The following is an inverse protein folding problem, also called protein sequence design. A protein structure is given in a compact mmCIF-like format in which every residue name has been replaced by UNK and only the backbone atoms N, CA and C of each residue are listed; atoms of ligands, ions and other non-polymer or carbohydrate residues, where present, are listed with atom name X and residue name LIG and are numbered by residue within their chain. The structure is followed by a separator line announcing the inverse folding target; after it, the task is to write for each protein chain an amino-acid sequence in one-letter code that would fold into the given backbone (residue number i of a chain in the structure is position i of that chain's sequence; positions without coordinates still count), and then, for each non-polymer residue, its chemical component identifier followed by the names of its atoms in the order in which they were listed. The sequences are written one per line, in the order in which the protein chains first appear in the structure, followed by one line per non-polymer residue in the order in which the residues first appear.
data_IF_332960083969
#
_entry.id   IF_332960083969
#
_cell.length_a   1.000
_cell.length_b   1.000
_cell.length_c   1.000
_cell.angle_alpha   90.00
_cell.angle_beta   90.00
_cell.angle_gamma   90.00
#
_symmetry.space_group_name_H-M   'P 1'
#
loop_
_entity.id
_entity.type
_entity.pdbx_description
1 polymer ?
#
# COMPACT_ATOMS: atom_id res chain seq x y z
N UNK A 1 -10.72 -35.37 -19.05
CA UNK A 1 -10.14 -35.54 -17.54
C UNK A 1 -9.05 -34.85 -18.49
N UNK A 2 -8.56 -33.25 -18.30
CA UNK A 2 -7.91 -32.17 -18.78
C UNK A 2 -6.84 -31.59 -17.71
N UNK A 3 -6.41 -32.18 -17.32
CA UNK A 3 -5.19 -31.14 -15.60
C UNK A 3 -4.39 -30.20 -16.37
N UNK A 4 -5.43 -29.00 -16.50
CA UNK A 4 -4.50 -27.76 -16.58
C UNK A 4 -3.81 -27.44 -15.36
N UNK A 5 -2.27 -27.02 -15.10
CA UNK A 5 -2.14 -26.75 -14.03
C UNK A 5 -2.02 -25.25 -13.47
N UNK A 6 -3.15 -25.23 -12.49
CA UNK A 6 -3.28 -23.52 -11.80
C UNK A 6 -2.17 -22.89 -12.13
N UNK A 7 -1.81 -21.82 -12.72
CA UNK A 7 -0.99 -20.66 -12.83
C UNK A 7 -1.20 -19.64 -11.70
N UNK A 8 -0.36 -19.79 -10.78
CA UNK A 8 -0.10 -19.04 -9.30
C UNK A 8 -0.30 -17.80 -10.08
N UNK A 9 -1.42 -16.94 -9.73
CA UNK A 9 -1.87 -15.23 -9.48
C UNK A 9 -0.99 -14.83 -8.51
N UNK A 10 0.24 -14.27 -8.94
CA UNK A 10 1.18 -13.10 -8.06
C UNK A 10 0.64 -11.98 -7.77
N UNK A 11 0.27 -11.67 -7.08
CA UNK A 11 -0.61 -10.24 -6.45
C UNK A 11 0.34 -9.04 -6.89
N UNK A 12 0.27 -7.73 -6.89
CA UNK A 12 0.71 -6.91 -7.23
C UNK A 12 1.92 -7.01 -6.58
N UNK A 13 1.98 -7.10 -4.84
CA UNK A 13 2.40 -6.80 -3.65
C UNK A 13 2.81 -7.59 -2.94
N UNK A 14 2.61 -9.26 -3.33
CA UNK A 14 3.97 -10.20 -2.97
C UNK A 14 5.61 -9.60 -2.44
N UNK A 15 5.37 -8.56 -2.74
CA UNK A 15 7.10 -7.65 -1.94
C UNK A 15 6.95 -8.13 -0.97
N UNK A 16 5.56 -7.65 -0.16
CA UNK A 16 5.70 -7.41 1.58
C UNK A 16 5.49 -8.62 2.24
N UNK A 17 5.28 -9.74 1.90
CA UNK A 17 4.80 -11.04 2.96
C UNK A 17 4.99 -12.21 2.86
N UNK A 18 6.68 -12.33 2.72
CA UNK A 18 7.09 -13.40 2.96
C UNK A 18 8.76 -13.23 4.26
N UNK A 19 8.66 -13.04 4.87
CA UNK A 19 9.41 -13.36 6.16
C UNK A 19 8.61 -13.65 7.44
N UNK A 20 7.82 -14.86 7.16
CA UNK A 20 7.64 -15.82 8.69
C UNK A 20 7.56 -17.32 8.75
N UNK A 21 8.09 -18.29 8.41
CA UNK A 21 7.34 -19.39 9.02
C UNK A 21 7.86 -20.52 8.00
N UNK A 22 9.49 -20.86 8.07
CA UNK A 22 9.90 -22.63 8.02
C UNK A 22 11.17 -22.15 8.41
N UNK A 23 11.76 -22.50 9.50
CA UNK A 23 13.02 -23.17 9.96
C UNK A 23 13.05 -25.01 9.35
N UNK A 24 13.41 -25.25 8.80
CA UNK A 24 13.17 -26.89 8.26
C UNK A 24 14.95 -26.93 7.50
N UNK A 25 15.60 -27.55 8.52
CA UNK A 25 16.93 -28.10 8.50
C UNK A 25 17.25 -29.05 7.37
N UNK A 26 17.57 -28.15 5.88
CA UNK A 26 18.43 -29.18 5.04
C UNK A 26 19.81 -29.28 5.09
N UNK A 27 20.34 -30.36 5.57
CA UNK A 27 21.89 -30.69 5.64
C UNK A 27 22.50 -30.77 4.17
N UNK A 28 23.18 -30.27 3.38
CA UNK A 28 24.21 -30.28 2.69
C UNK A 28 24.18 -30.93 1.40
N UNK A 29 23.97 -30.27 0.56
CA UNK A 29 24.83 -30.44 -1.06
C UNK A 29 25.31 -29.11 -1.22
N UNK A 30 26.42 -29.22 -0.73
CA UNK A 30 27.54 -28.08 -1.39
C UNK A 30 27.51 -27.96 -3.13
N UNK A 31 26.72 -27.53 -3.35
CA UNK A 31 26.80 -26.82 -5.10
C UNK A 31 27.73 -25.72 -4.60
N UNK A 32 28.24 -26.20 -5.76
CA UNK A 32 29.43 -24.75 -6.22
C UNK A 32 28.79 -23.45 -6.41
N UNK A 33 28.96 -22.52 -5.62
CA UNK A 33 28.07 -21.32 -5.82
C UNK A 33 28.85 -20.66 -6.82
N UNK A 34 28.83 -20.54 -8.02
CA UNK A 34 28.83 -20.09 -9.10
C UNK A 34 29.25 -18.41 -9.01
N UNK A 35 30.32 -18.08 -8.91
CA UNK A 35 30.05 -16.36 -8.49
C UNK A 35 29.32 -15.79 -9.22
N UNK A 36 28.64 -15.05 -8.80
CA UNK A 36 27.56 -14.33 -9.84
C UNK A 36 28.22 -13.64 -10.90
N UNK A 37 27.62 -13.26 -11.75
CA UNK A 37 28.24 -12.63 -12.95
C UNK A 37 28.24 -10.84 -12.40
N UNK A 38 29.54 -10.17 -12.72
CA UNK A 38 29.59 -8.83 -12.36
C UNK A 38 27.92 -8.37 -13.16
N UNK A 39 27.94 -7.06 -12.76
CA UNK A 39 26.62 -6.41 -13.23
C UNK A 39 26.29 -5.94 -14.26
N UNK A 40 27.26 -5.97 -15.21
CA UNK A 40 27.58 -5.56 -16.59
C UNK A 40 27.47 -6.34 -17.26
N UNK A 41 28.07 -7.37 -17.12
CA UNK A 41 27.77 -9.13 -17.68
C UNK A 41 26.84 -8.95 -17.45
N UNK A 42 26.08 -9.42 -16.42
CA UNK A 42 24.35 -9.72 -16.07
C UNK A 42 23.73 -8.68 -17.39
N UNK A 43 24.11 -7.29 -17.53
CA UNK A 43 22.60 -6.39 -18.15
C UNK A 43 23.14 -7.27 -20.12
N UNK A 44 24.19 -7.82 -20.35
CA UNK A 44 24.54 -8.06 -21.32
C UNK A 44 23.54 -9.63 -21.31
N UNK A 45 23.62 -10.27 -20.42
CA UNK A 45 22.83 -11.52 -20.54
C UNK A 45 21.86 -11.69 -20.07
N UNK A 46 20.77 -10.72 -19.81
CA UNK A 46 19.60 -10.05 -19.89
C UNK A 46 18.87 -9.62 -21.03
N UNK A 47 19.65 -9.14 -21.88
CA UNK A 47 19.10 -8.41 -23.22
C UNK A 47 18.43 -9.49 -24.02
N UNK A 48 19.09 -10.89 -24.12
CA UNK A 48 17.85 -11.83 -25.01
C UNK A 48 16.04 -11.81 -24.48
N UNK A 49 16.78 -11.95 -23.07
CA UNK A 49 15.36 -12.01 -22.71
C UNK A 49 14.11 -10.51 -22.59
N UNK A 50 14.83 -9.74 -22.76
CA UNK A 50 13.99 -8.16 -23.05
C UNK A 50 13.80 -8.41 -24.40
N UNK A 51 14.82 -8.66 -25.03
CA UNK A 51 14.45 -8.53 -26.40
C UNK A 51 13.37 -9.62 -26.71
N UNK A 52 13.22 -11.02 -26.42
CA UNK A 52 12.65 -11.72 -26.53
C UNK A 52 10.77 -11.74 -25.87
N UNK A 53 10.54 -10.52 -25.76
CA UNK A 53 9.28 -10.07 -24.43
C UNK A 53 9.04 -8.47 -25.54
N UNK A 54 9.58 -7.83 -26.16
CA UNK A 54 9.21 -7.11 -27.27
C UNK A 54 9.52 -5.68 -26.88
N UNK A 55 10.76 -6.01 -26.23
CA UNK A 55 11.70 -4.80 -26.19
C UNK A 55 12.72 -4.57 -27.79
N UNK A 56 12.80 -3.46 -28.10
CA UNK A 56 14.05 -3.66 -29.51
C UNK A 56 15.45 -3.51 -29.32
N UNK A 57 16.28 -3.70 -29.61
CA UNK A 57 17.70 -3.74 -29.27
C UNK A 57 18.28 -2.38 -28.91
N UNK A 58 17.59 -1.72 -29.91
CA UNK A 58 17.68 -0.21 -30.08
C UNK A 58 17.25 0.49 -28.31
N UNK A 59 16.13 -0.02 -28.07
CA UNK A 59 15.25 0.67 -26.58
C UNK A 59 16.40 0.20 -25.49
N UNK A 60 16.83 -1.22 -25.69
CA UNK A 60 17.69 -1.90 -25.09
C UNK A 60 19.18 -1.04 -24.38
N UNK A 61 19.57 -0.77 -25.47
CA UNK A 61 21.08 -0.26 -25.37
C UNK A 61 21.00 1.10 -25.25
N UNK A 62 19.86 2.02 -25.53
CA UNK A 62 19.93 3.06 -24.99
C UNK A 62 19.89 2.93 -23.53
N UNK A 63 19.09 2.77 -22.98
CA UNK A 63 18.26 2.60 -21.60
C UNK A 63 19.09 2.09 -20.76
N UNK A 64 20.20 0.68 -21.06
CA UNK A 64 20.74 -0.18 -20.04
C UNK A 64 21.92 -0.03 -20.45
N UNK A 65 22.22 0.45 -20.96
CA UNK A 65 24.05 0.36 -21.90
C UNK A 65 24.75 0.91 -20.56
N UNK A 66 24.07 1.91 -20.32
CA UNK A 66 25.10 2.93 -19.06
C UNK A 66 24.36 2.68 -17.65
N UNK A 67 23.26 1.90 -17.36
CA UNK A 67 22.92 1.79 -16.40
C UNK A 67 23.43 1.34 -14.84
N UNK A 68 23.23 1.86 -13.69
CA UNK A 68 23.78 1.68 -12.61
C UNK A 68 23.32 1.34 -11.82
N UNK A 69 23.53 -0.07 -10.88
CA UNK A 69 22.24 -0.75 -10.04
C UNK A 69 21.91 0.46 -8.89
N UNK A 70 21.24 0.80 -8.41
CA UNK A 70 20.47 1.62 -6.90
C UNK A 70 20.38 0.48 -5.69
N UNK A 71 21.71 0.23 -5.48
CA UNK A 71 22.09 -1.03 -4.21
C UNK A 71 21.43 -0.49 -3.06
N UNK A 72 20.92 0.91 -2.90
CA UNK A 72 20.19 1.26 -1.44
C UNK A 72 19.07 0.46 -1.57
N UNK A 73 18.10 -0.29 -2.66
CA UNK A 73 16.89 -0.65 -2.43
C UNK A 73 16.73 -2.06 -1.90
N UNK A 74 18.66 -2.76 -2.04
CA UNK A 74 18.31 -3.88 -0.41
C UNK A 74 18.39 -3.34 1.09
N UNK A 75 18.59 -2.46 1.31
CA UNK A 75 18.32 -1.80 2.77
C UNK A 75 16.74 -1.81 3.14
N UNK A 76 16.43 -0.99 2.28
CA UNK A 76 14.58 -1.33 2.19
C UNK A 76 14.01 -2.56 1.93
N UNK A 77 14.65 -3.49 1.44
CA UNK A 77 13.75 -5.03 1.73
C UNK A 77 14.11 -5.35 3.00
N UNK A 78 15.14 -5.33 3.37
CA UNK A 78 15.32 -5.81 5.08
C UNK A 78 14.48 -5.25 6.25
N UNK A 79 14.39 -3.84 5.87
CA UNK A 79 13.80 -2.94 7.43
C UNK A 79 12.55 -2.41 6.89
N UNK A 80 11.37 -3.70 6.66
CA UNK A 80 10.33 -3.31 6.30
C UNK A 80 8.92 -2.73 7.52
N UNK A 81 9.26 -1.38 7.88
CA UNK A 81 8.55 -1.05 9.41
C UNK A 81 6.87 -1.49 9.44
N UNK A 82 6.70 -1.70 8.09
CA UNK A 82 5.10 -2.71 8.43
C UNK A 82 4.82 -3.89 8.62
N UNK A 83 5.88 -4.07 9.29
CA UNK A 83 5.62 -6.02 10.16
C UNK A 83 5.56 -5.86 11.45
N UNK A 84 6.77 -4.60 12.03
CA UNK A 84 6.79 -3.94 13.41
C UNK A 84 6.03 -3.32 13.99
N UNK A 85 4.97 -2.52 13.30
CA UNK A 85 3.61 -2.04 13.42
C UNK A 85 2.58 -2.48 13.97
N UNK A 86 2.55 -2.45 15.54
CA UNK A 86 1.03 -2.97 15.78
C UNK A 86 -0.15 -2.00 14.91
N UNK A 87 -1.33 -2.92 14.64
CA UNK A 87 -2.62 -2.75 13.87
C UNK A 87 -3.23 -1.31 14.45
N UNK A 88 -3.22 -0.44 15.81
CA UNK A 88 -3.93 0.17 15.71
C UNK A 88 -3.22 1.58 15.97
N UNK A 89 -1.89 1.31 16.15
CA UNK A 89 -1.06 2.54 15.56
C UNK A 89 -0.80 3.07 14.07
N UNK A 90 -0.46 1.79 13.40
CA UNK A 90 -0.96 1.70 11.93
C UNK A 90 -2.08 2.25 11.47
N UNK A 91 -3.57 1.81 11.97
CA UNK A 91 -4.29 2.87 11.50
C UNK A 91 -4.64 3.88 12.02
N UNK A 92 -4.15 4.03 12.89
CA UNK A 92 -4.12 6.00 13.95
C UNK A 92 -3.18 6.61 12.67
N UNK A 93 -1.60 6.34 12.23
CA UNK A 93 -1.15 7.20 11.75
C UNK A 93 -1.53 7.39 10.05
N UNK A 94 -2.01 6.08 9.18
CA UNK A 94 -3.23 5.87 7.75
C UNK A 94 -4.14 6.90 7.87
N UNK A 95 -4.95 6.83 8.98
CA UNK A 95 -6.48 7.70 9.04
C UNK A 95 -6.20 8.28 10.14
N UNK A 96 -5.75 9.25 9.69
CA UNK A 96 -5.55 10.45 10.17
C UNK A 96 -6.38 11.79 9.96
N UNK A 97 -6.72 12.73 10.60
CA UNK A 97 -7.33 13.80 10.44
C UNK A 97 -6.83 14.36 9.31
N UNK A 98 -5.49 14.52 9.02
CA UNK A 98 -5.19 15.20 7.78
C UNK A 98 -5.82 14.60 6.72
N UNK A 99 -5.22 13.17 6.55
CA UNK A 99 -5.78 12.15 5.17
C UNK A 99 -7.13 12.24 4.85
N UNK A 100 -8.06 11.97 6.36
CA UNK A 100 -9.49 12.74 6.17
C UNK A 100 -10.17 13.76 5.43
N UNK A 101 -9.44 14.61 5.80
CA UNK A 101 -9.91 16.46 5.44
C UNK A 101 -9.54 16.39 3.75
N UNK A 102 -8.09 15.73 3.49
CA UNK A 102 -7.63 16.70 2.06
C UNK A 102 -8.35 15.06 1.67
N UNK A 103 -8.65 14.13 1.72
CA UNK A 103 -9.79 13.26 1.03
C UNK A 103 -11.19 13.75 0.56
N UNK A 104 -11.87 14.62 1.69
CA UNK A 104 -12.80 15.28 1.70
C UNK A 104 -12.91 16.12 0.53
N UNK A 105 -11.68 17.19 0.61
CA UNK A 105 -11.56 18.28 -0.34
C UNK A 105 -11.13 17.75 -1.62
N UNK A 106 -10.90 16.84 -1.64
CA UNK A 106 -10.45 15.97 -3.41
C UNK A 106 -11.63 15.15 -3.61
N UNK A 107 -12.55 14.76 -2.84
CA UNK A 107 -13.52 14.32 -3.48
C UNK A 107 -14.33 15.61 -4.22
N UNK A 108 -14.72 16.63 -3.36
CA UNK A 108 -15.46 17.63 -3.99
C UNK A 108 -14.37 18.50 -5.49
N UNK A 109 -13.46 18.11 -5.05
CA UNK A 109 -12.49 18.92 -5.97
C UNK A 109 -12.20 18.10 -6.83
N UNK A 110 -12.52 17.08 -7.38
CA UNK A 110 -12.56 15.61 -8.78
C UNK A 110 -13.82 15.11 -8.39
N UNK A 111 -15.21 16.05 -7.99
CA UNK A 111 -16.42 15.32 -7.86
C UNK A 111 -17.02 14.65 -9.50
N UNK A 112 -16.63 15.35 -10.65
CA UNK A 112 -17.12 15.07 -11.65
C UNK A 112 -16.35 13.89 -12.73
N UNK A 113 -14.75 14.00 -12.25
CA UNK A 113 -14.21 12.73 -12.56
C UNK A 113 -14.75 11.00 -11.31
N UNK A 114 -14.88 11.64 -10.78
CA UNK A 114 -15.23 10.62 -9.43
C UNK A 114 -16.47 10.22 -9.93
N UNK A 115 -17.70 11.42 -9.99
CA UNK A 115 -18.72 10.46 -10.61
C UNK A 115 -18.59 9.69 -11.92
N UNK A 116 -17.89 9.74 -13.30
CA UNK A 116 -17.86 8.88 -14.22
C UNK A 116 -16.84 7.85 -13.83
N UNK A 117 -16.03 8.20 -13.06
CA UNK A 117 -15.26 6.48 -12.65
C UNK A 117 -16.32 5.61 -11.96
N UNK A 118 -16.79 5.84 -11.02
CA UNK A 118 -18.09 5.24 -9.95
C UNK A 118 -18.81 5.19 -11.11
N UNK A 119 -19.52 5.91 -12.06
CA UNK A 119 -20.98 5.01 -12.96
C UNK A 119 -19.70 4.08 -13.94
N UNK A 120 -18.88 4.05 -14.85
CA UNK A 120 -18.59 3.31 -14.99
C UNK A 120 -17.55 2.36 -15.24
N UNK A 121 -16.91 1.61 -13.86
CA UNK A 121 -16.67 0.88 -12.83
C UNK A 121 -17.11 0.40 -11.60
N UNK A 122 -18.21 0.76 -11.55
CA UNK A 122 -19.15 0.42 -9.78
C UNK A 122 -17.93 0.82 -8.90
N UNK A 123 -17.29 0.84 -8.98
CA UNK A 123 -16.15 1.36 -7.64
C UNK A 123 -16.20 2.56 -6.73
N UNK A 124 -16.71 2.27 -5.36
CA UNK A 124 -16.78 3.62 -4.78
C UNK A 124 -15.71 4.51 -4.97
N UNK A 125 -16.53 5.58 -4.58
CA UNK A 125 -15.51 7.14 -5.05
C UNK A 125 -14.40 7.28 -3.58
N UNK A 126 -15.15 6.78 -2.63
CA UNK A 126 -14.49 6.75 -1.37
C UNK A 126 -13.13 5.93 -1.14
N UNK A 127 -13.69 4.61 -1.66
CA UNK A 127 -12.45 3.78 -2.00
C UNK A 127 -11.26 4.20 -2.24
N UNK A 128 -11.90 4.52 -3.97
CA UNK A 128 -10.51 5.46 -4.95
C UNK A 128 -9.76 6.11 -4.39
N UNK A 129 -10.28 7.27 -3.84
CA UNK A 129 -9.40 8.32 -2.99
C UNK A 129 -9.07 8.10 -1.53
N UNK A 130 -9.44 6.72 -0.80
CA UNK A 130 -8.32 6.40 0.28
C UNK A 130 -7.24 5.74 -0.24
N UNK A 131 -7.64 5.01 -0.74
CA UNK A 131 -6.27 4.47 -1.95
C UNK A 131 -5.40 5.32 -2.60
N UNK A 132 -5.65 6.37 -3.35
CA UNK A 132 -4.65 7.44 -3.82
C UNK A 132 -4.42 8.59 -2.56
N UNK A 133 -4.72 8.70 -0.96
CA UNK A 133 -4.23 8.98 0.07
C UNK A 133 -3.36 8.27 0.69
N UNK A 134 -3.28 7.08 0.68
CA UNK A 134 -2.98 5.93 1.28
C UNK A 134 -1.08 6.01 0.21
N UNK A 135 -1.49 5.73 -0.94
CA UNK A 135 -0.15 5.16 -1.60
C UNK A 135 0.82 6.76 -2.05
N UNK A 136 0.63 7.40 -2.10
CA UNK A 136 0.66 8.70 -2.51
C UNK A 136 0.99 10.28 -1.87
N UNK A 137 -0.31 9.92 -0.66
CA UNK A 137 -0.90 11.42 0.19
C UNK A 137 -1.45 11.99 -1.14
N UNK A 138 -2.29 12.00 -1.93
CA UNK A 138 -3.01 12.61 -3.04
C UNK A 138 -1.88 13.18 -4.02
N UNK A 139 -1.08 11.98 -4.45
CA UNK A 139 -0.20 13.04 -5.35
C UNK A 139 1.19 13.56 -4.90
N UNK A 140 0.90 14.11 -3.85
CA UNK A 140 1.86 14.72 -3.27
C UNK A 140 3.49 14.62 -2.95
N UNK A 141 3.58 12.93 -2.52
CA UNK A 141 4.52 12.27 -2.82
C UNK A 141 5.35 12.06 -4.49
N UNK A 142 4.71 12.06 -5.06
CA UNK A 142 4.74 11.77 -7.12
C UNK A 142 6.08 12.63 -7.37
N UNK A 143 6.21 13.57 -7.35
CA UNK A 143 7.38 14.43 -7.33
C UNK A 143 8.48 14.97 -6.21
N UNK A 144 8.35 14.50 -4.97
CA UNK A 144 9.04 14.42 -3.79
C UNK A 144 10.55 13.10 -4.21
N UNK A 145 11.86 13.85 -4.98
CA UNK A 145 13.03 12.88 -4.73
C UNK A 145 13.23 12.16 -3.90
N UNK A 146 12.84 13.03 -2.41
CA UNK A 146 13.18 11.57 -1.40
C UNK A 146 12.61 10.81 -1.11
N UNK A 147 11.49 10.63 -1.65
CA UNK A 147 10.36 9.39 -1.78
C UNK A 147 10.47 8.68 -2.94
N UNK A 148 10.62 8.90 -4.29
CA UNK A 148 10.72 9.16 -5.57
C UNK A 148 12.12 8.67 -6.31
N UNK A 149 12.38 7.53 -6.88
CA UNK A 149 14.12 7.97 -7.00
C UNK A 149 13.55 6.82 -8.76
N UNK A 150 15.06 7.21 -9.83
CA UNK A 150 14.61 6.54 -10.79
C UNK A 150 14.43 5.24 -10.67
N UNK A 151 13.47 4.53 -11.61
CA UNK A 151 12.78 2.88 -11.76
C UNK A 151 13.66 2.00 -12.33
N UNK A 152 14.40 2.57 -13.07
CA UNK A 152 14.91 1.71 -13.86
C UNK A 152 16.29 1.20 -13.32
N UNK A 153 16.94 1.84 -12.53
CA UNK A 153 18.23 1.50 -11.54
C UNK A 153 17.64 0.84 -10.57
N UNK A 154 16.62 1.33 -9.57
CA UNK A 154 15.70 0.25 -8.87
C UNK A 154 15.44 -1.09 -8.72
N UNK A 155 14.66 -1.10 -10.23
CA UNK A 155 14.28 -2.58 -10.77
C UNK A 155 15.76 -3.59 -11.10
N UNK A 156 16.87 -2.83 -12.13
CA UNK A 156 17.80 -3.51 -12.14
C UNK A 156 18.56 -4.03 -11.50
N UNK A 157 18.57 -3.33 -10.30
CA UNK A 157 19.36 -3.76 -8.99
C UNK A 157 18.68 -4.70 -8.16
N UNK A 158 17.07 -4.80 -8.16
CA UNK A 158 16.74 -5.47 -7.73
C UNK A 158 16.90 -7.16 -8.89
N UNK A 159 16.16 -6.69 -9.83
CA UNK A 159 16.49 -8.20 -10.82
C UNK A 159 17.74 -8.84 -11.03
N UNK A 160 19.28 -8.36 -10.58
CA UNK A 160 20.17 -8.43 -10.47
C UNK A 160 20.41 -9.14 -9.25
N UNK A 161 20.20 -8.47 -7.98
CA UNK A 161 20.90 -8.98 -6.33
C UNK A 161 19.61 -9.39 -5.68
N UNK A 162 18.71 -9.88 -5.89
CA UNK A 162 17.27 -10.13 -5.43
C UNK A 162 17.19 -12.04 -5.76
N UNK A 163 17.53 -12.65 -4.96
CA UNK A 163 17.32 -13.92 -5.77
C UNK A 163 16.45 -14.54 -5.57
N UNK A 164 15.45 -14.57 -4.18
CA UNK A 164 14.22 -14.93 -4.14
C UNK A 164 12.78 -14.34 -4.92
N UNK A 165 13.15 -13.38 -5.23
CA UNK A 165 12.31 -12.70 -6.43
C UNK A 165 13.09 -12.71 -7.78
N UNK A 166 14.06 -12.85 -8.32
CA UNK A 166 14.49 -12.19 -9.31
C UNK A 166 13.72 -12.63 -10.38
N UNK A 167 13.06 -13.78 -11.09
CA UNK A 167 11.88 -13.67 -12.22
C UNK A 167 10.95 -12.56 -12.03
N UNK A 168 10.52 -12.40 -10.83
CA UNK A 168 9.45 -11.42 -10.69
C UNK A 168 10.11 -9.83 -10.95
N UNK A 169 11.10 -9.52 -10.39
CA UNK A 169 11.58 -8.35 -10.93
C UNK A 169 12.65 -8.21 -12.34
N UNK A 170 12.90 -9.45 -12.77
CA UNK A 170 13.10 -9.26 -14.56
C UNK A 170 12.28 -9.06 -15.21
N UNK A 171 10.87 -9.25 -14.97
CA UNK A 171 9.98 -9.03 -15.31
C UNK A 171 9.50 -7.58 -15.00
N UNK A 172 9.44 -6.76 -14.25
CA UNK A 172 9.09 -5.73 -14.04
C UNK A 172 9.82 -4.77 -14.46
N UNK A 173 11.58 -5.38 -14.31
CA UNK A 173 12.14 -4.29 -15.67
C UNK A 173 11.52 -4.75 -16.71
N UNK A 174 11.70 -5.42 -17.65
CA UNK A 174 10.83 -5.98 -19.21
C UNK A 174 9.81 -5.02 -19.44
N UNK A 175 8.56 -4.85 -17.88
CA UNK A 175 7.10 -4.21 -18.39
C UNK A 175 7.98 -2.33 -18.47
N UNK A 176 8.69 -2.60 -17.36
CA UNK A 176 9.13 -0.74 -17.78
C UNK A 176 9.71 -0.47 -18.88
N UNK A 177 10.90 -1.60 -19.20
CA UNK A 177 11.48 -1.16 -20.71
C UNK A 177 10.33 -0.99 -21.74
N UNK A 178 9.25 -2.19 -21.95
CA UNK A 178 8.20 -1.89 -22.84
C UNK A 178 7.53 -0.60 -22.99
N UNK A 179 6.87 -0.13 -21.55
CA UNK A 179 6.65 1.08 -21.41
C UNK A 179 7.25 2.31 -22.00
N UNK A 180 8.72 2.11 -21.73
CA UNK A 180 9.83 3.13 -22.58
C UNK A 180 9.65 2.97 -24.46
N UNK A 181 9.38 1.28 -25.26
CA UNK A 181 9.62 1.28 -26.15
C UNK A 181 8.01 1.84 -26.75
N UNK A 182 7.55 1.55 -26.01
CA UNK A 182 6.10 1.93 -26.33
C UNK A 182 5.80 4.07 -26.48
N UNK A 183 6.98 4.54 -26.33
CA UNK A 183 6.78 6.26 -25.93
C UNK A 183 6.13 6.24 -25.36
N UNK A 184 5.53 5.69 -24.00
CA UNK A 184 4.53 6.65 -22.76
C UNK A 184 5.40 6.92 -21.93
N UNK A 185 6.57 6.93 -21.96
CA UNK A 185 7.53 7.56 -20.91
C UNK A 185 8.68 7.11 -21.52
N UNK A 186 9.47 7.87 -20.59
CA UNK A 186 11.19 7.83 -20.74
C UNK A 186 12.12 7.69 -19.48
N UNK A 187 13.25 7.12 -19.51
CA UNK A 187 13.71 6.45 -18.19
C UNK A 187 13.88 7.87 -16.91
N UNK A 188 13.98 8.92 -17.37
CA UNK A 188 13.97 10.14 -16.48
C UNK A 188 12.69 10.42 -15.76
N UNK A 189 11.63 10.60 -16.53
CA UNK A 189 10.38 10.77 -16.06
C UNK A 189 9.65 9.43 -15.29
N UNK A 190 10.32 8.28 -15.67
CA UNK A 190 10.39 6.88 -14.53
C UNK A 190 10.36 7.02 -12.87
N UNK A 191 9.74 7.36 -12.01
CA UNK A 191 10.22 8.10 -10.80
C UNK A 191 8.94 7.51 -10.21
N UNK A 192 9.99 6.38 -8.95
CA UNK A 192 9.00 5.45 -8.41
C UNK A 192 9.50 5.21 -6.96
N UNK A 193 9.00 4.50 -5.87
CA UNK A 193 9.20 3.90 -4.66
C UNK A 193 10.78 2.85 -4.99
N UNK A 194 11.49 2.64 -4.09
CA UNK A 194 12.37 1.45 -4.09
C UNK A 194 12.12 0.26 -4.79
N UNK A 195 10.88 -0.15 -5.05
CA UNK A 195 10.50 -1.45 -5.51
C UNK A 195 9.92 -1.01 -6.93
N UNK A 196 10.13 -0.06 -7.76
CA UNK A 196 9.37 0.48 -8.88
C UNK A 196 8.15 0.83 -8.72
N UNK A 197 7.30 0.84 -7.86
CA UNK A 197 5.73 1.20 -7.83
C UNK A 197 5.86 2.86 -8.54
N UNK A 198 4.91 3.52 -8.89
CA UNK A 198 4.97 4.64 -9.78
C UNK A 198 3.37 5.63 -9.77
N UNK A 199 3.68 6.85 -9.76
CA UNK A 199 2.41 7.80 -10.22
C UNK A 199 1.31 7.53 -8.65
N UNK A 200 0.45 8.10 -8.75
CA UNK A 200 -0.32 8.59 -7.92
C UNK A 200 -0.84 7.56 -6.92
N UNK A 201 -1.13 6.20 -7.86
CA UNK A 201 -1.63 5.09 -6.57
C UNK A 201 -0.71 4.27 -6.74
N UNK A 202 0.41 4.25 -7.19
CA UNK A 202 1.75 3.58 -7.06
C UNK A 202 1.71 2.09 -7.96
N UNK A 203 1.70 2.48 -9.24
CA UNK A 203 1.51 1.28 -9.92
C UNK A 203 2.75 0.32 -10.25
N UNK A 204 2.75 -0.85 -10.46
CA UNK A 204 3.83 -1.49 -10.65
C UNK A 204 3.85 -1.20 -12.58
N UNK A 205 5.57 -1.53 -12.70
CA UNK A 205 5.45 -1.28 -14.49
C UNK A 205 3.93 -2.06 -14.76
N UNK A 206 3.84 -3.70 -14.51
CA UNK A 206 2.91 -4.58 -15.19
C UNK A 206 1.82 -4.09 -15.53
N UNK A 207 1.09 -3.32 -14.06
CA UNK A 207 -0.04 -2.71 -14.38
C UNK A 207 -0.35 -2.05 -14.85
N UNK A 208 0.70 -0.59 -15.28
CA UNK A 208 0.49 0.38 -16.43
C UNK A 208 0.53 -0.32 -17.28
N UNK A 209 1.12 -1.31 -17.82
CA UNK A 209 0.94 -1.89 -19.24
C UNK A 209 -0.52 -2.50 -19.83
N UNK A 210 -1.04 -3.64 -18.17
CA UNK A 210 -2.08 -4.74 -18.94
C UNK A 210 -2.74 -3.92 -18.30
N UNK A 211 -3.41 -2.66 -17.35
CA UNK A 211 -4.17 -2.16 -16.48
C UNK A 211 -4.50 -1.20 -16.65
N UNK A 212 -3.80 0.15 -17.24
CA UNK A 212 -3.32 1.22 -17.54
C UNK A 212 -4.38 1.32 -18.43
N UNK A 213 -5.36 2.70 -18.27
CA UNK A 213 -6.22 3.54 -19.08
C UNK A 213 -5.82 4.97 -19.70
N UNK A 214 -6.06 5.30 -20.90
CA UNK A 214 -5.83 7.01 -20.99
C UNK A 214 -7.52 6.91 -21.12
N UNK A 215 -7.48 7.48 -19.86
CA UNK A 215 -9.23 7.92 -19.20
C UNK A 215 -9.42 8.93 -19.86
N UNK A 216 -8.40 10.59 -19.62
CA UNK A 216 -8.69 11.62 -20.09
C UNK A 216 -8.36 12.00 -21.68
N UNK A 217 -8.65 11.01 -22.34
CA UNK A 217 -8.16 10.67 -23.93
C UNK A 217 -6.98 11.93 -24.37
N UNK A 218 -6.19 12.00 -23.67
CA UNK A 218 -4.91 12.65 -24.07
C UNK A 218 -4.33 12.49 -25.06
N UNK A 219 -3.97 10.66 -25.15
CA UNK A 219 -3.43 9.91 -26.17
C UNK A 219 -2.29 9.60 -25.33
N UNK A 220 -2.56 9.30 -24.19
CA UNK A 220 -0.98 8.71 -23.17
C UNK A 220 -1.69 8.23 -22.02
N UNK A 221 -1.25 7.02 -21.67
CA UNK A 221 -1.20 6.67 -20.22
C UNK A 221 -1.16 6.99 -19.09
N UNK A 222 -0.51 7.80 -18.25
CA UNK A 222 0.39 8.82 -17.64
C UNK A 222 -0.30 8.38 -16.05
N UNK A 223 0.63 7.93 -15.47
CA UNK A 223 0.23 7.28 -13.79
C UNK A 223 0.57 9.11 -12.64
N UNK A 224 1.58 10.00 -13.29
CA UNK A 224 2.00 10.84 -12.72
C UNK A 224 1.44 12.45 -12.81
N UNK A 225 0.64 12.33 -13.71
CA UNK A 225 -0.11 13.94 -14.64
C UNK A 225 -0.91 14.13 -13.79
N UNK A 226 -2.45 14.36 -14.48
CA UNK A 226 -3.66 14.45 -13.65
C UNK A 226 -3.99 12.88 -12.92
N UNK A 227 -4.41 13.09 -12.18
CA UNK A 227 -5.45 11.73 -11.06
C UNK A 227 -5.91 10.86 -11.75
N UNK A 228 -6.80 11.40 -13.32
CA UNK A 228 -7.91 10.84 -14.11
C UNK A 228 -7.55 9.02 -15.00
N UNK A 229 -6.10 8.80 -14.92
CA UNK A 229 -5.72 8.02 -15.75
C UNK A 229 -5.48 6.67 -14.41
N UNK A 230 -4.56 7.73 -13.35
CA UNK A 230 -4.37 6.68 -11.85
C UNK A 230 -5.16 6.09 -11.28
N UNK A 231 -6.83 7.09 -11.16
CA UNK A 231 -8.00 6.98 -10.24
C UNK A 231 -8.57 5.38 -11.20
N UNK A 232 -8.94 6.39 -12.21
CA UNK A 232 -9.61 5.29 -13.86
C UNK A 232 -9.04 3.72 -13.61
N UNK A 233 -7.86 3.59 -13.54
CA UNK A 233 -7.17 2.51 -13.87
C UNK A 233 -7.25 1.94 -12.58
N UNK A 234 -7.19 2.60 -11.62
CA UNK A 234 -7.24 1.71 -10.17
C UNK A 234 -8.52 1.09 -9.97
N UNK A 235 -9.50 1.55 -10.36
CA UNK A 235 -11.18 1.17 -10.17
C UNK A 235 -11.18 0.02 -11.17
N UNK A 236 -10.46 0.13 -12.65
CA UNK A 236 -10.27 -1.05 -13.19
C UNK A 236 -9.68 -2.12 -12.87
N UNK A 237 -8.53 -1.86 -12.29
CA UNK A 237 -8.11 -2.81 -11.62
C UNK A 237 -8.81 -4.16 -10.52
N UNK A 238 -9.88 -3.23 -9.53
CA UNK A 238 -9.99 -3.08 -8.34
C UNK A 238 -11.64 -3.88 -8.89
N UNK A 239 -11.77 -4.11 -10.27
CA UNK A 239 -12.81 -4.76 -10.92
C UNK A 239 -12.09 -6.20 -11.54
N UNK A 240 -10.93 -5.79 -12.20
CA UNK A 240 -10.66 -6.77 -13.67
C UNK A 240 -9.72 -7.85 -12.28
N UNK A 241 -9.06 -7.28 -11.25
CA UNK A 241 -8.03 -8.55 -10.45
C UNK A 241 -8.86 -9.18 -9.16
N UNK A 242 -9.62 -7.79 -8.82
CA UNK A 242 -9.91 -7.82 -7.21
C UNK A 242 -12.35 -8.68 -7.32
N UNK A 243 -13.17 -8.01 -9.04
CA UNK A 243 -14.01 -8.28 -8.80
C UNK A 243 -14.77 -7.86 -8.01
N UNK A 244 -14.23 -6.65 -7.75
CA UNK A 244 -15.26 -5.75 -6.93
C UNK A 244 -16.65 -5.66 -7.61
N UNK A 245 -17.62 -5.24 -6.58
CA UNK A 245 -19.29 -5.29 -6.43
C UNK A 245 -19.55 -3.98 -6.32
N UNK A 246 -20.44 -3.56 -7.30
CA UNK A 246 -21.11 -2.29 -6.95
C UNK A 246 -21.89 -2.13 -6.14
N UNK A 247 -22.10 -1.25 -5.48
CA UNK A 247 -23.26 -1.03 -4.55
C UNK A 247 -22.83 -1.79 -2.97
N UNK A 248 -21.95 -2.86 -3.30
CA UNK A 248 -21.50 -3.73 -1.67
C UNK A 248 -20.62 -3.14 -0.96
N UNK A 249 -20.74 -2.72 0.29
CA UNK A 249 -20.10 -2.14 0.84
C UNK A 249 -18.89 -3.25 1.57
N UNK A 250 -17.54 -2.67 1.79
CA UNK A 250 -16.36 -3.95 2.29
C UNK A 250 -16.75 -4.62 3.20
N UNK A 251 -17.99 -4.02 4.20
CA UNK A 251 -17.93 -4.84 5.46
C UNK A 251 -18.27 -3.84 6.78
N UNK A 252 -18.55 -4.10 7.97
CA UNK A 252 -18.51 -3.41 9.08
C UNK A 252 -17.89 -4.06 10.14
N UNK A 253 -17.26 -3.07 11.27
CA UNK A 253 -16.84 -3.29 12.80
C UNK A 253 -18.37 -3.75 13.39
N UNK A 254 -18.07 -4.76 14.03
CA UNK A 254 -19.09 -5.46 14.61
C UNK A 254 -18.88 -6.19 16.06
N UNK A 255 -20.26 -6.32 17.05
CA UNK A 255 -19.86 -6.88 18.36
C UNK A 255 -20.61 -8.29 17.91
N UNK A 256 -19.97 -9.18 19.04
CA UNK A 256 -20.32 -10.07 18.81
C UNK A 256 -20.01 -10.88 20.08
N UNK A 257 -21.02 -11.50 20.39
CA UNK A 257 -21.29 -12.84 21.70
C UNK A 257 -19.83 -13.17 21.83
N UNK A 258 -19.27 -13.49 23.29
CA UNK A 258 -18.78 -14.42 23.66
C UNK A 258 -18.81 -16.05 22.73
N UNK A 259 -17.43 -16.83 22.35
CA UNK A 259 -18.11 -17.86 21.78
C UNK A 259 -18.09 -18.03 20.11
N UNK A 260 -18.70 -17.39 20.02
CA UNK A 260 -18.64 -17.06 17.84
C UNK A 260 -17.54 -17.28 17.60
N UNK A 261 -16.98 -17.88 16.50
CA UNK A 261 -15.69 -18.20 15.76
C UNK A 261 -15.50 -17.53 14.30
N UNK A 262 -14.21 -17.34 14.18
CA UNK A 262 -14.40 -17.08 12.89
C UNK A 262 -14.62 -17.79 11.76
N UNK A 263 -15.60 -17.48 10.66
CA UNK A 263 -16.30 -18.21 9.92
C UNK A 263 -16.43 -17.26 8.48
N UNK A 264 -17.20 -17.91 7.99
CA UNK A 264 -17.80 -16.94 6.39
C UNK A 264 -19.16 -17.53 6.35
N UNK A 265 -19.93 -16.68 6.60
CA UNK A 265 -21.74 -17.05 6.87
C UNK A 265 -22.43 -15.62 6.04
N UNK A 266 -23.65 -15.89 5.73
CA UNK A 266 -24.29 -14.94 5.28
C UNK A 266 -24.43 -13.29 6.32
N UNK A 267 -24.82 -12.54 6.42
CA UNK A 267 -25.31 -11.23 7.40
C UNK A 267 -26.45 -11.89 8.53
N UNK A 268 -27.67 -12.51 7.78
CA UNK A 268 -28.59 -12.74 8.26
C UNK A 268 -28.39 -14.04 9.34
N UNK A 269 -27.37 -14.55 8.73
CA UNK A 269 -26.50 -16.05 9.65
C UNK A 269 -25.72 -15.26 11.01
N UNK A 270 -25.04 -14.30 10.82
CA UNK A 270 -24.30 -13.84 11.77
C UNK A 270 -25.25 -13.29 12.84
N UNK A 271 -26.51 -12.20 12.02
CA UNK A 271 -27.12 -11.86 13.28
C UNK A 271 -28.23 -13.03 13.96
N UNK A 272 -28.23 -14.55 13.26
CA UNK A 272 -29.50 -15.29 14.11
C UNK A 272 -28.25 -15.92 15.30
N UNK A 273 -26.86 -15.68 15.49
CA UNK A 273 -25.80 -16.02 16.12
C UNK A 273 -25.62 -14.62 17.43
N UNK A 274 -26.44 -13.71 16.85
CA UNK A 274 -26.50 -12.13 17.64
C UNK A 274 -25.01 -11.29 17.24
N UNK A 275 -24.53 -11.65 16.28
CA UNK A 275 -23.56 -11.07 15.68
C UNK A 275 -24.28 -9.50 15.46
N UNK A 276 -24.31 -8.24 15.70
CA UNK A 276 -24.64 -6.77 15.20
C UNK A 276 -23.79 -5.90 14.73
N UNK A 277 -23.81 -4.89 13.94
CA UNK A 277 -23.05 -3.64 13.74
C UNK A 277 -22.68 -2.62 15.00
N UNK A 278 -21.35 -2.72 14.85
CA UNK A 278 -21.04 -1.87 16.74
C UNK A 278 -21.88 -0.53 16.69
N UNK A 279 -21.68 0.07 15.52
CA UNK A 279 -22.91 0.81 15.06
C UNK A 279 -24.17 1.24 15.23
N UNK A 280 -25.25 0.00 15.24
CA UNK A 280 -26.13 -0.59 16.19
C UNK A 280 -27.09 -0.28 14.96
N UNK A 281 -26.50 -0.01 13.41
CA UNK A 281 -27.48 -0.34 12.55
C UNK A 281 -28.10 -1.68 11.89
N UNK A 282 -29.16 -1.74 10.73
CA UNK A 282 -28.93 -2.95 10.34
C UNK A 282 -27.80 -3.64 9.16
N UNK A 283 -28.01 -4.75 9.11
CA UNK A 283 -27.05 -4.95 7.73
C UNK A 283 -27.90 -5.05 6.24
N UNK A 284 -27.67 -3.96 5.51
CA UNK A 284 -28.54 -3.59 4.39
C UNK A 284 -28.48 -4.44 3.00
N UNK A 285 -27.71 -5.79 3.52
CA UNK A 285 -27.68 -6.86 2.48
C UNK A 285 -27.52 -8.11 3.25
N UNK A 286 -28.72 -8.64 3.39
CA UNK A 286 -28.65 -9.84 4.73
C UNK A 286 -28.45 -11.36 3.80
N UNK A 287 -28.31 -11.27 2.85
CA UNK A 287 -27.65 -12.66 2.21
C UNK A 287 -26.63 -12.75 1.37
N UNK A 288 -25.63 -10.92 1.42
CA UNK A 288 -24.47 -11.29 0.91
C UNK A 288 -23.65 -11.46 2.49
N UNK A 289 -22.22 -12.44 1.72
CA UNK A 289 -21.79 -13.00 2.99
C UNK A 289 -20.67 -12.22 3.39
N UNK A 290 -20.08 -12.43 4.41
CA UNK A 290 -19.19 -11.69 5.10
C UNK A 290 -18.32 -12.50 6.39
N UNK A 291 -17.01 -13.02 6.24
CA UNK A 291 -16.20 -13.54 7.07
C UNK A 291 -16.08 -12.73 8.63
N UNK A 292 -16.35 -13.34 9.55
CA UNK A 292 -15.56 -12.61 11.00
C UNK A 292 -13.93 -12.73 10.78
N UNK A 293 -14.07 -11.82 11.23
CA UNK A 293 -12.12 -11.50 11.66
C UNK A 293 -11.99 -10.63 12.78
N UNK A 294 -11.12 -10.98 13.67
CA UNK A 294 -10.52 -10.50 14.59
C UNK A 294 -9.00 -10.32 14.97
N UNK A 295 -8.52 -9.21 13.86
CA UNK A 295 -7.01 -9.35 13.87
C UNK A 295 -5.90 -8.95 14.84
N UNK A 296 -6.58 -8.66 15.93
CA UNK A 296 -6.23 -8.80 17.66
C UNK A 296 -6.82 -8.70 18.63
N UNK A 297 -6.59 -10.08 19.62
CA UNK A 297 -7.00 -10.43 20.31
C UNK A 297 -7.55 -9.18 21.60
N UNK A 298 -8.92 -9.50 21.98
CA UNK A 298 -9.77 -8.68 22.61
C UNK A 298 -9.55 -6.86 22.39
N UNK A 299 -9.32 -6.89 20.92
CA UNK A 299 -9.40 -5.89 19.68
C UNK A 299 -11.04 -5.85 18.94
N UNK A 300 -11.38 -4.76 17.93
CA UNK A 300 -12.17 -4.75 17.41
C UNK A 300 -12.05 -5.74 16.24
N UNK A 301 -13.89 -6.86 16.34
CA UNK A 301 -14.14 -7.82 15.34
C UNK A 301 -14.31 -7.08 14.21
N UNK A 302 -14.24 -7.71 12.92
CA UNK A 302 -14.99 -7.35 11.56
C UNK A 302 -15.85 -7.91 11.10
N UNK A 303 -16.90 -8.14 10.24
CA UNK A 303 -17.14 -8.88 8.82
C UNK A 303 -17.20 -7.87 8.13
N UNK A 304 -16.10 -8.87 7.28
CA UNK A 304 -15.25 -8.58 6.27
C UNK A 304 -15.71 -9.19 5.01
N UNK A 305 -16.64 -8.32 4.14
CA UNK A 305 -17.22 -8.85 2.75
C UNK A 305 -16.12 -8.95 1.59
N UNK A 306 -17.02 -9.06 0.79
CA UNK A 306 -16.34 -9.93 -0.96
C UNK A 306 -15.25 -8.08 -1.07
N UNK A 307 -16.06 -6.88 -0.98
CA UNK A 307 -15.27 -6.06 -0.98
C UNK A 307 -14.30 -5.42 -0.62
N UNK A 308 -13.40 -6.17 0.67
CA UNK A 308 -12.47 -6.13 1.09
C UNK A 308 -11.76 -6.98 0.61
N UNK A 309 -12.31 -7.89 0.22
CA UNK A 309 -11.13 -9.34 -0.50
C UNK A 309 -10.68 -8.54 -1.99
N UNK A 310 -11.30 -7.94 -2.23
CA UNK A 310 -11.32 -6.71 -3.66
C UNK A 310 -9.94 -5.90 -3.48
N UNK A 311 -10.19 -5.34 -2.19
CA UNK A 311 -9.26 -4.01 -1.93
C UNK A 311 -7.76 -4.90 -1.72
N UNK A 312 -7.94 -6.27 -0.94
CA UNK A 312 -6.91 -6.91 -0.76
C UNK A 312 -6.56 -7.19 -1.91
N UNK A 313 -6.56 -7.32 -3.13
CA UNK A 313 -5.59 -7.44 -4.15
C UNK A 313 -4.32 -6.55 -4.50
N UNK A 314 -5.07 -5.25 -3.80
CA UNK A 314 -4.29 -4.29 -4.31
C UNK A 314 -2.87 -4.54 -3.13
N UNK A 315 -2.96 -4.93 -2.24
CA UNK A 315 -2.15 -5.18 -0.87
C UNK A 315 -2.29 -6.60 -0.13
N UNK A 316 -1.61 -7.62 -0.06
CA UNK A 316 -2.53 -8.94 0.66
C UNK A 316 -2.39 -8.74 2.05
N UNK A 317 -1.99 -7.79 2.90
CA UNK A 317 -1.88 -6.93 3.99
C UNK A 317 -3.06 -6.62 5.04
N UNK A 318 -3.52 -7.26 5.70
CA UNK A 318 -5.00 -6.82 6.13
C UNK A 318 -4.89 -5.52 6.61
N UNK A 319 -4.03 -5.49 7.81
CA UNK A 319 -3.75 -3.73 7.96
C UNK A 319 -3.57 -2.79 7.12
N UNK A 320 -2.97 -2.94 6.02
CA UNK A 320 -3.34 -2.38 4.72
C UNK A 320 -5.01 -1.84 4.03
N UNK A 321 -5.57 -2.90 3.63
CA UNK A 321 -6.88 -3.33 3.64
C UNK A 321 -7.60 -2.51 4.60
N UNK A 322 -7.59 -2.81 5.83
CA UNK A 322 -8.36 -1.73 6.59
C UNK A 322 -8.44 -0.82 6.95
N UNK A 323 -7.06 -0.12 6.39
CA UNK A 323 -6.86 1.62 6.91
C UNK A 323 -7.17 2.03 5.52
N UNK A 324 -7.41 1.74 4.18
CA UNK A 324 -7.78 1.83 2.96
C UNK A 324 -9.52 1.91 3.40
N UNK A 325 -10.30 0.68 3.61
CA UNK A 325 -11.73 1.23 4.01
C UNK A 325 -11.91 1.82 5.07
N UNK A 326 -11.45 1.68 6.12
CA UNK A 326 -11.82 2.86 6.93
C UNK A 326 -11.43 4.30 6.70
N UNK A 327 -10.10 4.56 6.14
CA UNK A 327 -10.05 5.50 5.98
C UNK A 327 -11.45 5.97 4.41
N UNK A 328 -11.76 4.94 3.50
CA UNK A 328 -12.64 5.61 2.96
C UNK A 328 -14.08 5.94 3.62
N UNK A 329 -14.46 5.47 4.55
CA UNK A 329 -15.53 5.24 5.00
C UNK A 329 -15.37 6.96 6.13
N UNK A 330 -14.21 6.94 7.00
CA UNK A 330 -14.31 8.28 7.26
C UNK A 330 -14.41 9.60 6.37
N UNK A 331 -13.82 9.42 4.91
CA UNK A 331 -14.06 10.28 4.46
C UNK A 331 -15.25 10.98 3.95
N UNK A 332 -16.18 9.49 3.55
CA UNK A 332 -17.49 9.25 3.57
C UNK A 332 -18.47 10.04 4.43
N UNK A 333 -18.01 10.64 5.49
CA UNK A 333 -18.62 10.63 6.70
C UNK A 333 -18.39 10.27 8.08
N UNK A 334 -18.52 9.01 7.99
CA UNK A 334 -18.50 7.74 8.83
C UNK A 334 -17.37 8.21 10.14
N UNK A 335 -18.22 7.44 11.44
CA UNK A 335 -17.19 7.78 12.63
C UNK A 335 -15.91 7.22 12.73
N UNK A 336 -15.31 7.20 13.80
CA UNK A 336 -14.37 6.63 14.18
C UNK A 336 -14.82 4.64 14.61
N UNK A 337 -13.64 3.73 14.99
CA UNK A 337 -13.94 2.62 14.80
C UNK A 337 -14.84 2.56 16.44
N UNK A 338 -15.76 1.82 17.02
CA UNK A 338 -16.71 2.25 18.04
C UNK A 338 -15.57 1.24 19.55
N UNK A 339 -14.99 0.07 18.84
CA UNK A 339 -14.11 -0.13 19.86
C UNK A 339 -12.73 0.07 19.94
N UNK A 340 -12.15 0.06 21.02
CA UNK A 340 -10.73 -0.01 21.28
C UNK A 340 -10.28 -1.32 21.19
N UNK A 341 -8.98 -0.89 20.91
CA UNK A 341 -7.56 -1.61 20.18
C UNK A 341 -7.07 -2.26 22.06
N UNK A 342 -6.90 -3.63 22.16
CA UNK A 342 -5.70 -3.49 23.80
C UNK A 342 -4.79 -2.27 23.89
N UNK A 343 -4.59 -1.56 24.85
CA UNK A 343 -2.98 -0.30 25.00
C UNK A 343 -3.57 0.02 23.97
N UNK A 344 -4.33 0.91 22.92
CA UNK A 344 -4.52 1.69 22.42
C UNK A 344 -4.62 3.12 22.91
N UNK A 345 -4.32 4.03 21.98
CA UNK A 345 -4.22 5.60 21.85
C UNK A 345 -5.78 5.84 21.15
N UNK A 346 -6.78 7.07 21.51
CA UNK A 346 -7.06 7.46 20.64
C UNK A 346 -5.98 8.27 19.50
N UNK A 347 -6.56 8.17 18.08
CA UNK A 347 -5.88 8.70 17.28
C UNK A 347 -5.68 10.57 17.77
N UNK A 348 -3.97 11.20 17.68
CA UNK A 348 -3.98 12.33 18.06
C UNK A 348 -4.67 12.82 17.25
N UNK A 349 -5.27 14.23 17.50
CA UNK A 349 -6.03 15.51 16.19
C UNK A 349 -4.97 15.71 15.16
N UNK A 350 -4.81 17.20 14.34
CA UNK A 350 -3.90 17.50 13.73
C UNK A 350 -3.18 18.23 14.37
N UNK A 351 -4.08 18.65 15.07
CA UNK A 351 -3.27 19.99 16.18
C UNK A 351 -2.83 19.50 17.13
N UNK A 352 -2.58 18.53 17.85
CA UNK A 352 -2.19 17.63 18.70
C UNK A 352 -0.64 16.96 18.17
N UNK A 353 -1.03 16.82 16.70
CA UNK A 353 0.38 16.12 15.96
C UNK A 353 1.46 17.71 15.69
N UNK A 354 0.70 18.94 15.35
CA UNK A 354 1.95 19.39 15.24
C UNK A 354 1.95 20.67 16.76
N UNK A 355 1.43 20.18 17.18
CA UNK A 355 1.89 20.59 18.81
C UNK A 355 3.19 19.41 19.10
N UNK A 356 3.00 18.21 18.79
CA UNK A 356 3.92 17.55 19.29
C UNK A 356 5.15 17.91 18.33
N UNK A 357 5.40 17.78 16.94
CA UNK A 357 6.08 17.84 16.02
C UNK A 357 6.72 19.59 16.86
N UNK A 358 6.42 21.01 17.04
CA UNK A 358 6.91 21.76 17.17
C UNK A 358 7.72 21.90 18.74
N UNK A 359 7.03 20.52 19.63
CA UNK A 359 7.89 20.49 20.86
C UNK A 359 8.69 19.32 21.03
N UNK A 360 8.82 18.29 19.78
CA UNK A 360 9.89 18.05 19.53
C UNK A 360 10.78 18.71 19.34
N UNK A 361 11.09 19.32 18.24
CA UNK A 361 11.95 19.99 17.34
C UNK A 361 12.99 21.46 18.40
N UNK A 362 11.79 21.71 19.16
CA UNK A 362 12.36 22.55 20.64
C UNK A 362 13.32 22.02 21.79
N UNK A 363 12.61 20.71 21.91
CA UNK A 363 13.14 19.70 22.72
C UNK A 363 14.96 19.25 22.20
N UNK A 364 15.31 19.36 20.73
CA UNK A 364 16.53 19.32 19.85
C UNK A 364 16.26 17.80 18.72
N UNK A 365 14.98 17.51 18.74
CA UNK A 365 14.71 16.34 17.80
C UNK A 365 13.88 17.14 16.70
N UNK A 366 14.90 16.89 15.51
CA UNK A 366 13.91 17.60 14.49
C UNK A 366 13.17 16.78 13.51
N UNK A 367 11.89 17.20 13.21
CA UNK A 367 11.04 16.61 12.74
C UNK A 367 10.25 16.86 11.23
N UNK A 368 11.51 17.60 10.81
CA UNK A 368 11.42 18.23 9.24
C UNK A 368 10.14 19.40 9.35
N UNK A 369 9.67 19.64 9.95
CA UNK A 369 8.47 20.60 10.18
C UNK A 369 7.74 20.22 10.93
N UNK A 370 6.41 21.02 10.66
CA UNK A 370 5.17 20.60 12.16
C UNK A 370 3.80 20.82 11.36
N UNK A 371 3.83 20.44 10.25
CA UNK A 371 2.60 19.92 9.66
C UNK A 371 1.49 18.64 10.19
N UNK A 372 1.72 18.19 10.90
CA UNK A 372 0.53 17.47 11.73
C UNK A 372 0.77 16.32 11.00
N UNK A 373 1.80 15.92 9.72
CA UNK A 373 1.93 14.80 9.31
C UNK A 373 3.15 13.44 9.91
N UNK A 374 2.75 12.08 10.36
CA UNK A 374 4.10 11.57 10.58
C UNK A 374 4.56 10.85 9.90
N UNK A 375 5.31 11.32 9.37
CA UNK A 375 6.35 10.83 8.42
C UNK A 375 7.93 10.70 8.88
N UNK A 376 8.28 9.79 7.80
CA UNK A 376 9.60 9.00 8.85
C UNK A 376 10.63 9.73 9.72
N UNK A 377 10.92 11.23 9.39
CA UNK A 377 11.72 12.00 9.99
C UNK A 377 10.86 12.70 11.54
N UNK A 378 9.65 12.72 11.55
CA UNK A 378 8.81 12.69 12.86
C UNK A 378 9.05 11.17 13.84
N UNK A 379 8.90 10.11 13.18
CA UNK A 379 8.89 8.90 13.59
C UNK A 379 10.39 8.05 14.45
N UNK A 380 11.63 9.08 13.75
CA UNK A 380 13.01 8.83 13.98
C UNK A 380 13.33 9.97 15.09
N UNK A 381 12.51 11.41 15.20
CA UNK A 381 12.39 11.87 16.48
C UNK A 381 12.24 11.61 17.76
N UNK A 382 10.67 11.02 17.35
CA UNK A 382 9.96 10.77 18.36
C UNK A 382 10.23 9.25 19.03
N UNK A 383 11.20 8.59 18.26
CA UNK A 383 11.95 7.49 18.76
C UNK A 383 13.08 7.87 19.73
N UNK A 384 13.74 8.66 19.00
CA UNK A 384 15.11 9.28 19.87
C UNK A 384 14.97 10.03 21.08
N UNK A 385 13.37 10.66 20.92
CA UNK A 385 12.73 11.41 22.57
C UNK A 385 12.46 10.44 23.51
N UNK A 386 11.54 9.52 23.00
CA UNK A 386 10.98 7.88 23.79
C UNK A 386 12.53 7.24 24.72
N UNK A 387 13.75 6.99 23.51
CA UNK A 387 15.13 6.56 23.91
C UNK A 387 15.36 7.20 25.45
N UNK A 388 15.47 9.04 25.11
CA UNK A 388 16.14 9.66 25.79
C UNK A 388 15.25 10.22 27.49
N UNK A 389 14.14 10.15 27.21
CA UNK A 389 13.38 10.24 28.25
C UNK A 389 12.66 8.78 28.96
N UNK A 390 13.29 7.31 28.44
CA UNK A 390 12.89 6.21 29.31
C UNK A 390 11.60 5.64 28.47
N UNK A 391 10.87 6.37 27.90
CA UNK A 391 9.21 5.88 27.67
C UNK A 391 9.63 4.91 26.65
N UNK A 392 9.28 3.94 26.71
CA UNK A 392 8.81 2.29 26.08
C UNK A 392 7.30 2.22 25.78
N UNK A 393 6.99 1.46 24.83
CA UNK A 393 8.22 1.12 24.00
C UNK A 393 8.89 2.00 23.26
N UNK A 394 10.06 2.26 23.27
CA UNK A 394 10.70 3.61 22.02
C UNK A 394 10.39 3.02 20.29
N UNK A 395 9.26 2.93 19.71
CA UNK A 395 8.82 2.47 18.48
C UNK A 395 8.78 3.56 17.58
N UNK A 396 8.59 4.80 18.10
CA UNK A 396 8.55 6.23 17.14
C UNK A 396 6.83 6.20 16.86
N UNK A 397 6.29 5.89 17.44
CA UNK A 397 4.44 6.33 17.43
C UNK A 397 4.59 7.59 18.06
N UNK A 398 4.17 8.85 17.24
CA UNK A 398 3.63 9.59 17.73
C UNK A 398 2.16 10.07 18.55
N UNK A 399 2.46 9.53 19.33
CA UNK A 399 0.90 9.08 20.26
C UNK A 399 0.77 10.43 21.42
N UNK A 400 -0.28 10.14 21.92
CA UNK A 400 -0.71 11.04 23.09
C UNK A 400 0.35 11.01 24.52
N UNK A 401 0.48 9.74 24.78
CA UNK A 401 1.95 9.18 25.87
C UNK A 401 2.74 10.16 25.45
N UNK A 402 3.55 10.47 24.39
CA UNK A 402 4.42 10.96 24.03
C UNK A 402 4.12 12.38 23.73
N UNK A 403 3.14 13.27 23.14
CA UNK A 403 2.31 14.36 23.72
C UNK A 403 2.65 14.95 25.14
N UNK A 404 1.75 14.07 26.24
CA UNK A 404 2.03 14.28 27.37
C UNK A 404 3.01 14.27 27.99
N UNK A 405 3.82 13.72 28.16
CA UNK A 405 5.71 14.06 28.39
C UNK A 405 6.30 15.28 27.95
N UNK A 406 6.08 15.27 26.66
CA UNK A 406 6.91 16.86 26.19
C UNK A 406 5.87 17.67 26.75
N UNK A 407 4.97 18.23 27.08
CA UNK A 407 4.06 18.90 27.85
C UNK A 407 4.58 19.51 29.35
N UNK A 408 5.19 18.18 29.79
CA UNK A 408 6.09 18.50 31.25
C UNK A 408 7.20 18.52 31.06
N UNK A 409 7.73 18.95 30.11
CA UNK A 409 9.46 19.63 30.10
C UNK A 409 9.36 21.32 29.67
#
# INVERSE_FOLDING_TARGET
MDHRPDALRIGRRDCFTLAAGALAAWAGVASATQAQPGFAQWVESFRPRAIARGVSDATYTRVMANVKPDTSVYAQIRDQPEFNEVLWQYLNRRVSDYRINQGRDYVKQHAALLDRIERDFGVDRYVLVALWGIESSYGELVANPKYMRPVIPALAALAYGEPRRRAYWEQELINALRIIERGWSTPEEMRGSWAGAMGHTQWMPEVWLNIGLDYDKDGRINPFGKPDDALASTASYLVKRGSYRRGEHWGYEVRRPNGVREATRTYAAWQKLGVTRADGQAFPHPNATARLSVPVDGGPAFLLGHNFSAVKTYNPSTSYTLAIVHLADRIAGGGPLVQSFPGSERTPTLAELQELQRRLTAAGFDTGGADGRVGTDTMKAVRAFQKKVGLEPADGYAGLKVLAKLRQM
#
